data_IF_830256015149
#
_entry.id   IF_830256015149
#
_cell.length_a   1.000
_cell.length_b   1.000
_cell.length_c   1.000
_cell.angle_alpha   90.00
_cell.angle_beta   90.00
_cell.angle_gamma   90.00
#
_symmetry.space_group_name_H-M   'P 1'
#
loop_
_entity.id
_entity.type
_entity.pdbx_description
1 polymer ?
#
# COMPACT_ATOMS: atom_id res chain seq x y z
N UNK A 1 -7.68 6.05 21.07
CA UNK A 1 -7.54 7.44 20.06
C UNK A 1 -6.30 7.46 19.75
N UNK A 2 -5.29 6.83 18.61
CA UNK A 2 -4.06 6.84 17.99
C UNK A 2 -3.32 8.09 18.57
N UNK A 3 -2.07 7.63 19.03
CA UNK A 3 -0.93 8.90 18.74
C UNK A 3 -1.10 9.81 17.47
N UNK A 4 -1.18 11.08 17.83
CA UNK A 4 -0.88 12.02 16.58
C UNK A 4 -0.03 11.53 15.60
N UNK A 5 1.25 11.19 15.85
CA UNK A 5 2.17 10.58 14.75
C UNK A 5 1.10 8.83 13.74
N UNK A 6 0.59 8.28 14.67
CA UNK A 6 0.27 7.22 14.38
C UNK A 6 -1.01 7.31 13.70
N UNK A 7 -2.44 8.39 13.95
CA UNK A 7 -3.04 8.96 13.29
C UNK A 7 -2.79 9.69 11.77
N UNK A 8 -1.53 10.52 11.81
CA UNK A 8 -1.10 10.90 10.55
C UNK A 8 -1.13 10.23 9.80
N UNK A 9 -0.94 9.05 9.80
CA UNK A 9 -0.30 7.74 8.85
C UNK A 9 -1.66 7.19 8.52
N UNK A 10 -2.92 7.10 9.23
CA UNK A 10 -3.80 5.82 9.01
C UNK A 10 -4.55 7.10 7.99
N UNK A 11 -4.22 8.69 8.30
CA UNK A 11 -5.14 9.09 7.42
C UNK A 11 -5.44 9.35 6.02
N UNK A 12 -3.77 9.11 6.12
CA UNK A 12 -3.39 9.36 4.34
C UNK A 12 -3.53 8.18 4.05
N UNK A 13 -3.40 6.91 4.06
CA UNK A 13 -3.63 5.84 4.09
C UNK A 13 -5.06 5.95 3.66
N UNK A 14 -6.02 6.54 4.28
CA UNK A 14 -7.29 6.36 3.88
C UNK A 14 -7.76 7.10 2.68
N UNK A 15 -7.35 8.79 2.73
CA UNK A 15 -7.44 8.85 1.51
C UNK A 15 -6.83 9.01 0.03
N UNK A 16 -5.72 8.24 0.48
CA UNK A 16 -5.11 7.41 -0.99
C UNK A 16 -5.72 6.27 -1.31
N UNK A 17 -6.29 5.23 -0.39
CA UNK A 17 -7.45 4.43 -0.73
C UNK A 17 -8.69 4.66 -1.59
N UNK A 18 -9.47 5.79 -0.82
CA UNK A 18 -10.56 6.23 -1.01
C UNK A 18 -10.28 7.16 -2.68
N UNK A 19 -9.05 7.56 -2.81
CA UNK A 19 -8.95 8.48 -4.11
C UNK A 19 -8.73 6.91 -5.37
N UNK A 20 -7.83 5.95 -4.68
CA UNK A 20 -7.56 5.12 -5.92
C UNK A 20 -9.29 4.32 -6.27
N UNK A 21 -10.22 4.12 -5.46
CA UNK A 21 -11.35 4.15 -5.86
C UNK A 21 -11.36 4.87 -7.11
N UNK A 22 -11.82 5.99 -6.81
CA UNK A 22 -12.22 7.27 -7.57
C UNK A 22 -11.62 6.75 -9.22
N UNK A 23 -10.31 6.60 -8.76
CA UNK A 23 -9.39 6.58 -10.16
C UNK A 23 -10.02 5.79 -11.38
N UNK A 24 -10.28 4.11 -10.30
CA UNK A 24 -10.12 2.94 -10.86
C UNK A 24 -11.41 2.71 -11.43
N UNK A 25 -12.62 3.48 -11.28
CA UNK A 25 -13.57 4.12 -11.47
C UNK A 25 -13.85 4.39 -12.97
N UNK A 26 -13.19 5.70 -12.81
CA UNK A 26 -12.38 6.35 -14.11
C UNK A 26 -11.58 5.60 -15.75
N UNK A 27 -11.35 4.65 -14.56
CA UNK A 27 -10.58 3.81 -15.93
C UNK A 27 -9.12 4.06 -15.75
N UNK A 28 -8.80 5.33 -14.54
CA UNK A 28 -7.00 5.43 -14.31
C UNK A 28 -6.22 4.58 -13.70
N UNK A 29 -6.04 3.24 -14.49
CA UNK A 29 -5.71 2.07 -13.59
C UNK A 29 -4.09 2.39 -13.02
N UNK A 30 -3.18 2.85 -13.81
CA UNK A 30 -2.14 3.20 -13.35
C UNK A 30 -2.00 4.21 -11.90
N UNK A 31 -2.52 5.31 -12.02
CA UNK A 31 -2.60 5.60 -10.76
C UNK A 31 -3.52 5.42 -10.05
N UNK A 32 -4.14 4.57 -9.84
CA UNK A 32 -5.41 4.06 -8.93
C UNK A 32 -4.28 2.65 -8.28
N UNK A 33 -3.40 2.08 -8.97
CA UNK A 33 -2.60 1.42 -8.60
C UNK A 33 -1.48 1.98 -7.67
N UNK A 34 -1.17 2.75 -8.24
CA UNK A 34 -0.05 3.66 -7.42
C UNK A 34 -0.60 4.14 -5.98
N UNK A 35 -1.27 4.52 -5.80
CA UNK A 35 -2.38 5.17 -4.76
C UNK A 35 -2.44 3.45 -3.96
N UNK A 36 -2.79 2.62 -4.09
CA UNK A 36 -2.80 1.47 -3.70
C UNK A 36 -1.90 0.99 -2.88
N UNK A 37 -0.56 0.83 -3.68
CA UNK A 37 1.01 1.00 -3.00
C UNK A 37 0.97 2.30 -1.67
N UNK A 38 0.93 3.03 -2.37
CA UNK A 38 1.09 4.46 -0.72
C UNK A 38 0.04 3.74 0.53
N UNK A 39 -1.50 3.50 0.29
CA UNK A 39 -2.54 3.71 0.70
C UNK A 39 -1.45 2.46 2.00
N UNK A 40 -1.05 1.31 1.20
CA UNK A 40 -0.47 0.31 1.73
C UNK A 40 1.25 0.74 2.70
N UNK A 41 1.20 1.51 1.87
CA UNK A 41 2.60 2.03 2.61
C UNK A 41 2.52 3.00 4.09
N UNK A 42 1.14 3.48 4.11
CA UNK A 42 1.11 4.58 5.12
C UNK A 42 0.96 3.83 5.89
N UNK A 43 0.10 2.47 5.84
CA UNK A 43 -0.43 2.14 7.59
C UNK A 43 0.27 1.22 7.40
N UNK A 44 1.43 0.53 6.95
CA UNK A 44 2.85 -0.09 7.20
C UNK A 44 3.53 0.67 8.31
N UNK A 45 3.73 1.67 7.81
CA UNK A 45 4.43 3.23 8.39
C UNK A 45 3.68 3.60 9.87
N UNK A 46 2.40 3.50 9.84
CA UNK A 46 1.70 3.57 11.15
C UNK A 46 1.70 2.78 11.98
N UNK A 47 1.55 1.10 11.34
CA UNK A 47 1.72 0.00 12.23
C UNK A 47 3.65 -0.02 13.18
N UNK A 48 4.38 0.09 12.09
CA UNK A 48 6.05 0.45 12.37
C UNK A 48 6.30 1.28 13.52
N UNK A 49 5.24 2.38 13.23
CA UNK A 49 5.68 3.62 14.69
C UNK A 49 4.77 3.20 15.87
N UNK A 50 3.51 2.30 15.86
CA UNK A 50 3.36 2.03 16.78
C UNK A 50 4.07 0.74 17.52
N UNK A 51 4.72 -0.02 16.84
CA UNK A 51 5.17 -1.39 17.36
C UNK A 51 6.64 -0.64 17.80
N UNK A 52 7.65 -0.03 17.46
CA UNK A 52 8.86 0.10 17.36
C UNK A 52 9.26 1.81 18.32
N UNK A 53 8.12 2.39 18.39
CA UNK A 53 7.96 3.82 18.54
C UNK A 53 9.32 4.52 17.99
N UNK A 54 9.75 4.77 16.98
CA UNK A 54 10.11 5.36 16.00
C UNK A 54 9.79 5.44 14.65
N UNK A 55 10.26 6.55 13.85
CA UNK A 55 10.02 6.75 12.89
C UNK A 55 10.65 5.82 11.54
N UNK A 56 9.54 5.59 10.69
CA UNK A 56 9.82 4.47 9.65
C UNK A 56 10.89 5.18 8.81
N UNK A 57 11.56 4.04 7.90
CA UNK A 57 12.78 4.41 7.31
C UNK A 57 12.20 4.63 5.96
N UNK A 58 12.79 5.77 4.93
CA UNK A 58 12.97 6.57 4.09
C UNK A 58 12.96 5.31 3.41
N UNK A 59 11.95 4.08 2.87
CA UNK A 59 11.70 3.34 1.77
C UNK A 59 9.93 3.63 1.15
N UNK A 60 9.90 2.78 0.01
CA UNK A 60 8.62 2.19 -0.38
C UNK A 60 8.85 0.84 -0.22
N UNK A 61 9.75 0.11 -0.67
CA UNK A 61 9.33 -1.50 -0.28
C UNK A 61 8.63 -2.13 0.86
N UNK A 62 7.63 -2.17 0.53
CA UNK A 62 6.13 -2.42 1.37
C UNK A 62 6.91 -3.83 2.27
N UNK A 63 7.46 -5.15 1.53
CA UNK A 63 7.91 -5.94 2.06
C UNK A 63 8.72 -5.91 3.23
N UNK A 64 9.93 -5.39 2.77
CA UNK A 64 11.03 -4.64 3.54
C UNK A 64 10.32 -4.01 5.29
N UNK A 65 9.35 -3.43 5.14
CA UNK A 65 8.49 -2.18 5.71
C UNK A 65 7.82 -3.39 6.51
N UNK A 66 7.63 -4.70 6.24
CA UNK A 66 6.89 -5.55 6.96
C UNK A 66 7.57 -6.19 7.62
N UNK A 67 8.85 -6.39 7.11
CA UNK A 67 9.97 -7.51 7.98
C UNK A 67 10.40 -6.24 9.24
N UNK A 68 10.59 -5.28 9.00
CA UNK A 68 11.31 -4.41 9.87
C UNK A 68 10.92 -4.61 11.09
N UNK A 69 9.37 -4.44 10.83
CA UNK A 69 8.37 -4.08 11.85
C UNK A 69 7.92 -5.38 12.63
N UNK A 70 8.14 -6.39 12.17
CA UNK A 70 8.20 -8.43 12.51
C UNK A 70 6.80 -8.55 12.25
N UNK A 71 6.32 -7.81 11.25
CA UNK A 71 4.70 -8.11 10.69
C UNK A 71 4.63 -9.17 9.66
N UNK A 72 5.83 -9.38 9.06
CA UNK A 72 5.97 -10.26 8.02
C UNK A 72 5.85 -11.59 7.97
N UNK A 73 6.03 -12.38 9.35
CA UNK A 73 5.70 -13.40 9.82
C UNK A 73 4.62 -13.77 10.61
N UNK A 74 3.61 -12.91 10.51
CA UNK A 74 1.60 -12.67 10.68
C UNK A 74 1.26 -12.66 9.34
N UNK A 75 2.14 -12.37 8.17
CA UNK A 75 1.10 -12.48 6.81
C UNK A 75 1.13 -13.99 6.77
N UNK A 76 -0.24 -14.05 6.13
CA UNK A 76 -0.67 -15.15 5.08
C UNK A 76 -0.55 -14.81 3.45
N UNK A 77 -0.58 -15.94 3.01
CA UNK A 77 0.45 -16.20 1.29
C UNK A 77 -0.60 -15.04 0.27
N UNK A 78 -2.24 -14.60 0.53
CA UNK A 78 -2.23 -13.85 -0.09
C UNK A 78 -2.24 -12.52 0.67
N UNK A 79 -1.81 -12.19 1.22
CA UNK A 79 -1.31 -10.57 2.11
C UNK A 79 0.36 -10.55 1.24
N UNK A 80 1.18 -11.74 1.47
CA UNK A 80 2.62 -11.66 1.14
C UNK A 80 2.90 -11.45 0.14
N UNK A 81 1.63 -11.75 -1.02
CA UNK A 81 1.49 -11.61 -2.47
C UNK A 81 1.49 -10.40 -2.93
N UNK A 82 0.19 -10.09 -2.33
CA UNK A 82 -0.45 -8.42 -2.31
C UNK A 82 1.03 -7.10 -2.33
N UNK A 83 2.19 -7.89 -1.43
CA UNK A 83 3.04 -7.06 -1.03
C UNK A 83 3.86 -7.08 -2.61
N UNK A 84 4.74 -8.26 -2.81
CA UNK A 84 4.86 -8.32 -3.43
C UNK A 84 4.41 -7.78 -5.16
N UNK A 85 3.01 -7.86 -5.09
CA UNK A 85 2.18 -6.97 -6.48
C UNK A 85 1.97 -5.74 -6.35
N UNK A 86 2.29 -4.65 -5.23
CA UNK A 86 1.95 -3.87 -5.23
C UNK A 86 3.63 -2.70 -5.01
N UNK A 87 4.32 -3.61 -4.83
CA UNK A 87 5.94 -3.04 -4.82
C UNK A 87 6.10 -2.44 -6.08
N UNK A 88 5.77 -2.89 -7.15
CA UNK A 88 6.43 -2.41 -8.38
C UNK A 88 5.76 -1.22 -9.01
N UNK A 89 4.46 -1.09 -8.27
CA UNK A 89 3.50 -0.05 -8.38
C UNK A 89 3.63 1.33 -7.94
N UNK A 90 5.02 1.73 -7.25
CA UNK A 90 5.23 2.89 -6.90
C UNK A 90 5.85 3.85 -8.20
N UNK A 91 5.37 4.95 -8.36
CA UNK A 91 5.18 5.45 -9.59
C UNK A 91 6.94 6.56 -9.17
N UNK A 92 7.05 7.19 -7.84
CA UNK A 92 8.71 7.59 -7.65
C UNK A 92 9.77 7.31 -8.56
N UNK A 93 9.81 5.88 -8.79
CA UNK A 93 10.98 5.90 -9.85
C UNK A 93 10.75 5.58 -11.22
N UNK A 94 11.29 6.76 -11.75
CA UNK A 94 12.06 7.57 -13.55
C UNK A 94 12.46 6.50 -14.30
N UNK A 95 11.57 6.59 -15.61
CA UNK A 95 11.22 6.88 -16.80
C UNK A 95 10.16 6.38 -17.93
N UNK A 96 9.67 6.74 -18.91
CA UNK A 96 8.42 6.43 -19.39
C UNK A 96 8.16 4.94 -19.74
N UNK A 97 9.07 4.38 -19.67
CA UNK A 97 9.19 3.19 -20.17
C UNK A 97 9.07 1.93 -19.31
N UNK A 98 9.09 2.67 -18.13
CA UNK A 98 8.39 1.47 -16.63
C UNK A 98 7.42 2.00 -16.68
N UNK A 99 6.63 3.52 -16.83
CA UNK A 99 5.44 3.62 -16.55
C UNK A 99 4.71 2.78 -17.62
N UNK A 100 5.10 2.76 -19.08
CA UNK A 100 4.36 1.80 -20.10
C UNK A 100 4.46 0.45 -19.74
N UNK A 101 5.53 -0.35 -19.10
CA UNK A 101 5.46 -1.78 -19.07
C UNK A 101 4.10 -1.95 -18.04
N UNK A 102 3.93 -1.49 -16.93
CA UNK A 102 2.91 -1.68 -15.99
C UNK A 102 1.97 -1.48 -16.55
N UNK A 103 1.59 -0.28 -17.32
CA UNK A 103 0.72 -0.07 -18.18
C UNK A 103 -0.20 -0.85 -18.93
N UNK A 104 0.67 -1.71 -19.82
CA UNK A 104 0.37 -2.65 -20.21
C UNK A 104 0.01 -3.79 -19.47
N UNK A 105 0.61 -4.37 -18.44
CA UNK A 105 0.29 -5.41 -17.52
C UNK A 105 -1.11 -4.91 -16.40
N UNK A 106 -1.58 -3.74 -16.47
CA UNK A 106 -2.55 -4.01 -15.19
C UNK A 106 -3.98 -3.98 -15.96
N UNK A 107 -4.33 -4.84 -16.19
CA UNK A 107 -5.78 -4.47 -16.40
C UNK A 107 -7.03 -4.27 -15.53
N UNK A 108 -7.95 -4.04 -15.76
CA UNK A 108 -9.41 -3.70 -14.93
C UNK A 108 -9.50 -4.88 -14.12
N UNK A 109 -9.48 -5.86 -14.18
CA UNK A 109 -9.90 -7.00 -13.64
C UNK A 109 -8.60 -7.25 -12.89
N UNK A 110 -7.58 -7.20 -13.00
CA UNK A 110 -6.38 -7.44 -12.26
C UNK A 110 -6.37 -6.19 -10.99
N UNK A 111 -6.85 -5.27 -11.63
CA UNK A 111 -6.11 -3.79 -10.45
C UNK A 111 -8.07 -4.19 -9.40
N UNK A 112 -8.87 -4.65 -9.92
CA UNK A 112 -10.00 -4.79 -9.14
C UNK A 112 -9.50 -5.90 -7.88
N UNK A 113 -9.19 -6.46 -8.32
CA UNK A 113 -8.64 -7.65 -7.32
C UNK A 113 -7.45 -7.42 -6.75
N UNK A 114 -6.38 -6.79 -7.36
CA UNK A 114 -5.56 -5.72 -5.72
C UNK A 114 -6.28 -5.33 -5.11
N UNK A 115 -7.19 -3.79 -5.74
CA UNK A 115 -8.09 -3.13 -5.30
C UNK A 115 -8.78 -3.96 -3.58
N UNK A 116 -9.59 -4.75 -3.94
CA UNK A 116 -10.01 -5.90 -2.75
C UNK A 116 -9.25 -6.06 -2.09
N UNK A 117 -7.94 -6.87 -2.07
CA UNK A 117 -7.02 -7.31 -1.23
C UNK A 117 -6.34 -6.37 -0.77
N UNK A 118 -6.13 -5.07 -1.31
CA UNK A 118 -5.81 -3.63 -0.63
C UNK A 118 -6.66 -3.17 0.67
N UNK A 119 -8.28 -3.09 0.15
CA UNK A 119 -8.92 -3.13 1.32
C UNK A 119 -8.69 -3.73 2.50
N UNK A 120 -8.69 -5.13 2.16
CA UNK A 120 -8.83 -6.12 3.65
C UNK A 120 -7.80 -5.81 4.38
N UNK A 121 -6.61 -6.10 3.71
CA UNK A 121 -5.15 -5.65 4.12
C UNK A 121 -5.43 -4.33 5.63
N UNK A 122 -5.28 -3.36 4.74
CA UNK A 122 -5.14 -2.45 5.63
C UNK A 122 -6.31 -2.29 6.23
N UNK A 123 -7.51 -2.93 6.03
CA UNK A 123 -8.39 -2.66 7.33
C UNK A 123 -7.41 -3.95 9.00
N UNK A 124 -7.19 -5.03 8.04
CA UNK A 124 -6.64 -6.00 9.08
C UNK A 124 -5.37 -5.12 9.83
N UNK A 125 -4.45 -4.55 9.02
CA UNK A 125 -3.49 -3.49 10.07
C UNK A 125 -4.18 -2.90 10.86
N UNK A 126 -5.13 -2.07 10.38
CA UNK A 126 -5.68 -1.06 11.23
C UNK A 126 -6.79 -1.98 12.63
N UNK A 127 -6.72 -3.13 12.48
CA UNK A 127 -7.42 -3.86 13.37
C UNK A 127 -5.80 -4.59 14.78
N UNK A 128 -5.11 -4.11 14.26
CA UNK A 128 -4.12 -4.23 14.95
C UNK A 128 -3.17 -2.73 15.74
N UNK A 129 -3.56 -1.57 14.91
CA UNK A 129 -3.29 -0.42 15.94
C UNK A 129 -4.42 0.08 16.82
#
# INVERSE_FOLDING_TARGET
MYDKKIKYWVEISEDDLETSEILFEKNKLLFSGYLLQQSIEKILKAYYQQKLNAFPPKTHNLVYLSEVCGLFDELNEVQENLLYQLNPLNLETRYPEYRVKISKSLTKERLAEILKHTKEFQRWIKLKL
#
